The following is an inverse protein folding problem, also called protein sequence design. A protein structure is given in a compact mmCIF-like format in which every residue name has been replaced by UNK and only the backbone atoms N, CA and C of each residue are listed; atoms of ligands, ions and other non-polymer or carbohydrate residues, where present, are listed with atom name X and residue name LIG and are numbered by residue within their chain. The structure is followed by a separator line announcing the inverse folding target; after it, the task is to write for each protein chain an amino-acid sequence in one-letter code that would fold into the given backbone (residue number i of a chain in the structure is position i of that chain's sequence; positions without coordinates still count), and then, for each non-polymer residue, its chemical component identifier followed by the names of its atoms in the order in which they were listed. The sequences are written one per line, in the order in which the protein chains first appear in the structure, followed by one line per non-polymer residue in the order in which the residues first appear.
data_IF_527669178513
#
_entry.id   IF_527669178513
#
_cell.length_a   1.000
_cell.length_b   1.000
_cell.length_c   1.000
_cell.angle_alpha   90.00
_cell.angle_beta   90.00
_cell.angle_gamma   90.00
#
_symmetry.space_group_name_H-M   'P 1'
#
loop_
_entity.id
_entity.type
_entity.pdbx_description
1 polymer ?
#
# COMPACT_ATOMS: atom_id res chain seq x y z
N UNK A 1 14.40 -18.54 8.27
CA UNK A 1 15.41 -18.65 10.10
C UNK A 1 13.97 -19.24 11.14
N UNK A 2 14.47 -20.19 11.84
CA UNK A 2 13.65 -21.25 12.72
C UNK A 2 13.11 -20.42 14.08
N UNK A 3 13.44 -18.88 14.01
CA UNK A 3 13.06 -18.26 14.98
C UNK A 3 12.70 -16.95 15.04
N UNK A 4 11.48 -16.00 15.11
CA UNK A 4 11.12 -14.99 14.34
C UNK A 4 12.24 -13.96 15.59
N UNK A 5 12.66 -12.86 15.05
CA UNK A 5 13.14 -11.69 15.69
C UNK A 5 12.38 -11.27 17.16
N UNK A 6 11.31 -11.04 17.21
CA UNK A 6 9.83 -11.16 18.72
C UNK A 6 10.37 -11.92 19.17
N UNK A 7 10.45 -13.22 19.20
CA UNK A 7 10.45 -14.17 19.74
C UNK A 7 12.04 -14.37 20.37
N UNK A 8 12.87 -13.99 19.66
CA UNK A 8 14.43 -14.00 20.38
C UNK A 8 14.20 -13.00 21.67
N UNK A 9 13.76 -12.15 20.96
CA UNK A 9 13.45 -10.47 21.98
C UNK A 9 13.11 -10.87 23.21
N UNK A 10 11.67 -12.21 23.24
CA UNK A 10 11.25 -11.97 23.97
C UNK A 10 11.72 -13.44 25.00
N UNK A 11 12.75 -13.73 24.39
CA UNK A 11 13.86 -14.57 25.30
C UNK A 11 14.03 -14.67 26.84
N UNK A 12 14.42 -13.20 26.90
CA UNK A 12 14.47 -12.58 28.35
C UNK A 12 16.46 -12.60 28.74
N UNK A 13 17.19 -12.82 27.53
CA UNK A 13 18.47 -12.72 27.43
C UNK A 13 19.01 -14.32 27.56
N UNK A 14 18.59 -15.46 27.71
CA UNK A 14 18.85 -16.33 26.97
C UNK A 14 19.02 -16.49 25.57
N UNK A 15 20.58 -16.90 25.44
CA UNK A 15 20.57 -17.65 23.93
C UNK A 15 19.45 -18.33 22.98
N UNK A 16 19.19 -17.89 22.32
CA UNK A 16 18.14 -19.25 21.28
C UNK A 16 18.62 -19.15 20.35
N UNK A 17 18.80 -20.69 20.26
CA UNK A 17 19.50 -21.35 19.22
C UNK A 17 18.59 -21.16 17.73
N UNK A 18 19.25 -20.66 16.57
CA UNK A 18 18.17 -20.44 15.56
C UNK A 18 18.95 -21.20 14.10
N UNK A 19 18.09 -21.66 13.45
CA UNK A 19 18.24 -22.42 12.36
C UNK A 19 18.07 -21.70 11.08
N UNK A 20 19.20 -21.37 10.39
CA UNK A 20 18.59 -21.05 8.37
C UNK A 20 18.31 -22.30 7.33
N UNK A 21 16.65 -22.33 7.73
CA UNK A 21 16.38 -23.30 7.15
C UNK A 21 16.38 -23.18 5.52
N UNK A 22 16.32 -21.95 5.22
CA UNK A 22 16.29 -20.87 3.65
C UNK A 22 17.52 -19.98 3.82
N UNK A 23 17.25 -19.41 2.23
CA UNK A 23 17.99 -18.07 1.86
C UNK A 23 17.42 -17.18 2.25
N UNK A 24 17.43 -16.39 2.82
CA UNK A 24 16.51 -15.67 3.04
C UNK A 24 17.31 -13.56 2.84
N UNK A 25 16.05 -12.68 3.05
CA UNK A 25 16.91 -11.48 2.38
C UNK A 25 16.51 -10.27 3.72
N UNK A 26 16.89 -9.20 4.31
CA UNK A 26 16.29 -8.46 4.80
C UNK A 26 14.80 -7.61 4.31
N UNK A 27 13.87 -7.78 4.18
CA UNK A 27 12.98 -7.13 3.88
C UNK A 27 12.03 -6.69 4.72
N UNK A 28 12.33 -5.93 6.18
CA UNK A 28 11.39 -5.96 7.33
C UNK A 28 11.38 -4.16 6.89
N UNK A 29 10.06 -4.02 7.12
CA UNK A 29 9.51 -2.61 7.07
C UNK A 29 10.14 -2.21 8.69
N UNK A 30 10.79 -0.88 8.82
CA UNK A 30 10.99 -0.02 10.18
C UNK A 30 9.84 0.57 10.90
N UNK A 31 9.91 0.41 12.24
CA UNK A 31 8.91 1.00 13.20
C UNK A 31 8.71 2.20 12.44
N UNK A 32 9.63 3.07 12.32
CA UNK A 32 9.09 4.62 12.06
C UNK A 32 8.61 4.36 10.75
N UNK A 33 8.70 3.53 9.35
CA UNK A 33 7.52 3.20 8.12
C UNK A 33 6.23 2.91 8.85
N UNK A 34 6.17 2.06 9.64
CA UNK A 34 5.38 1.32 10.14
C UNK A 34 4.46 1.96 10.84
N UNK A 35 4.64 3.05 11.65
CA UNK A 35 4.14 4.68 11.86
C UNK A 35 3.71 5.11 11.06
N UNK A 36 4.71 5.98 10.51
CA UNK A 36 3.60 6.66 9.36
C UNK A 36 2.52 5.87 8.67
N UNK A 37 3.27 4.64 8.39
CA UNK A 37 1.89 3.94 7.60
C UNK A 37 0.31 4.15 8.25
N UNK A 38 0.58 3.53 9.41
CA UNK A 38 -0.63 3.73 10.63
C UNK A 38 -1.60 4.98 10.62
N UNK A 39 -0.92 6.16 10.76
CA UNK A 39 -1.45 7.58 10.19
C UNK A 39 -1.92 7.71 8.70
N UNK A 40 -1.20 7.31 7.88
CA UNK A 40 -1.31 7.55 6.40
C UNK A 40 -2.60 6.41 6.18
N UNK A 41 -3.27 5.19 6.98
CA UNK A 41 -4.35 4.08 6.76
C UNK A 41 -5.09 5.09 7.74
N UNK A 42 -5.10 5.66 8.77
CA UNK A 42 -6.26 6.61 9.09
C UNK A 42 -7.19 7.63 8.20
N UNK A 43 -6.10 8.32 7.15
CA UNK A 43 -6.58 9.02 6.11
C UNK A 43 -7.07 8.21 4.78
N UNK A 44 -6.51 7.08 4.62
CA UNK A 44 -6.51 6.71 3.16
C UNK A 44 -8.15 6.61 3.07
N UNK A 45 -9.33 6.52 3.58
CA UNK A 45 -10.16 7.13 2.78
C UNK A 45 -10.73 8.12 2.56
N UNK A 46 -10.34 9.56 3.22
CA UNK A 46 -10.46 10.49 2.82
C UNK A 46 -9.50 10.97 1.40
N UNK A 47 -8.43 10.43 1.67
CA UNK A 47 -6.83 11.17 0.00
C UNK A 47 -8.06 10.10 -1.23
N UNK A 48 -8.76 8.59 -0.92
CA UNK A 48 -9.53 7.99 -1.71
C UNK A 48 -10.83 8.62 -2.74
N UNK A 49 -11.42 9.13 -2.05
CA UNK A 49 -12.43 10.21 -1.93
C UNK A 49 -11.97 11.38 -2.86
N UNK A 50 -11.29 11.78 -1.68
CA UNK A 50 -10.81 13.10 -3.33
C UNK A 50 -9.76 13.01 -4.48
N UNK A 51 -9.35 11.80 -4.57
CA UNK A 51 -8.73 11.02 -6.16
C UNK A 51 -9.76 10.89 -7.38
N UNK A 52 -11.48 10.22 -6.47
CA UNK A 52 -12.26 9.98 -7.45
C UNK A 52 -13.24 11.69 -7.48
N UNK A 53 -13.14 12.32 -6.66
CA UNK A 53 -13.99 13.29 -7.35
C UNK A 53 -13.09 14.02 -7.89
N UNK A 54 -11.69 13.96 -8.26
CA UNK A 54 -10.81 15.03 -9.25
C UNK A 54 -10.88 13.81 -10.55
N UNK A 55 -10.80 12.60 -10.24
CA UNK A 55 -10.88 11.94 -11.77
C UNK A 55 -12.30 12.19 -12.49
N UNK A 56 -13.60 12.31 -11.34
CA UNK A 56 -14.71 12.97 -12.12
C UNK A 56 -14.87 13.87 -13.01
N UNK A 57 -14.27 14.96 -12.44
CA UNK A 57 -13.68 16.17 -13.18
C UNK A 57 -13.08 16.11 -14.35
N UNK A 58 -12.28 14.97 -14.23
CA UNK A 58 -11.46 14.75 -15.60
C UNK A 58 -12.31 14.55 -16.97
N UNK A 59 -13.45 13.30 -16.56
CA UNK A 59 -13.98 12.59 -16.98
C UNK A 59 -15.16 13.67 -17.81
N UNK A 60 -15.28 14.67 -16.98
CA UNK A 60 -16.45 15.84 -17.27
C UNK A 60 -15.58 16.58 -18.39
N UNK A 61 -14.40 16.61 -18.47
CA UNK A 61 -14.27 17.65 -18.63
C UNK A 61 -13.13 17.35 -20.11
N UNK A 62 -13.00 16.19 -20.31
CA UNK A 62 -12.10 15.31 -20.97
C UNK A 62 -13.07 14.26 -21.85
N UNK A 63 -14.65 13.63 -21.14
CA UNK A 63 -15.14 12.52 -21.67
C UNK A 63 -15.45 13.15 -23.31
N UNK A 64 -16.14 14.09 -24.00
CA UNK A 64 -16.35 14.74 -24.96
C UNK A 64 -14.89 14.69 -26.24
N UNK A 65 -13.96 14.21 -25.70
CA UNK A 65 -13.05 14.18 -27.08
C UNK A 65 -12.69 12.93 -27.27
N UNK A 66 -12.95 12.97 -28.98
CA UNK A 66 -13.00 11.68 -29.25
C UNK A 66 -11.51 11.31 -29.72
N UNK A 67 -10.32 11.70 -29.33
CA UNK A 67 -9.27 11.59 -29.80
C UNK A 67 -8.89 11.10 -28.35
N UNK A 68 -9.14 10.61 -26.98
CA UNK A 68 -9.08 10.42 -26.08
C UNK A 68 -9.85 9.34 -25.80
N UNK A 69 -9.14 8.31 -24.83
CA UNK A 69 -9.80 6.91 -24.47
C UNK A 69 -9.23 7.10 -22.83
N UNK A 70 -10.59 7.79 -22.09
CA UNK A 70 -10.52 7.75 -20.24
C UNK A 70 -10.67 6.61 -19.83
N UNK A 71 -9.36 6.52 -18.33
CA UNK A 71 -9.51 5.11 -17.77
C UNK A 71 -10.76 4.92 -16.94
N UNK A 72 -11.41 4.07 -17.15
CA UNK A 72 -13.19 3.38 -16.95
C UNK A 72 -12.73 2.61 -15.50
N UNK A 73 -13.49 1.98 -14.87
CA UNK A 73 -13.89 1.03 -13.68
C UNK A 73 -14.45 0.11 -14.42
N UNK A 74 -13.57 -1.03 -13.74
CA UNK A 74 -14.27 -2.37 -14.53
C UNK A 74 -15.06 -2.83 -13.88
N UNK A 75 -16.32 -3.71 -13.86
CA UNK A 75 -17.27 -4.05 -12.69
C UNK A 75 -16.92 -5.18 -11.84
N UNK A 76 -16.03 -5.75 -11.53
CA UNK A 76 -15.62 -6.09 -10.75
C UNK A 76 -14.25 -5.29 -9.41
N UNK A 77 -14.41 -3.92 -9.51
CA UNK A 77 -13.60 -3.33 -9.32
C UNK A 77 -13.27 -2.02 -9.42
N UNK A 78 -13.56 -0.82 -8.11
CA UNK A 78 -13.61 0.59 -8.15
C UNK A 78 -11.75 1.10 -8.17
N UNK A 79 -11.58 1.61 -9.08
CA UNK A 79 -10.03 2.54 -9.19
C UNK A 79 -10.01 3.41 -8.27
N UNK A 80 -8.69 3.56 -7.32
CA UNK A 80 -8.49 4.30 -6.08
C UNK A 80 -7.74 5.89 -6.59
N UNK A 81 -7.63 6.35 -8.51
CA UNK A 81 -6.88 6.83 -9.27
C UNK A 81 -5.70 7.62 -8.67
N UNK A 82 -4.51 6.65 -8.19
CA UNK A 82 -3.41 7.80 -7.78
C UNK A 82 -2.59 8.43 -8.74
N UNK A 83 -3.33 8.09 -10.20
CA UNK A 83 -2.76 9.02 -11.14
C UNK A 83 -3.84 8.52 -12.27
N UNK A 84 -3.92 10.05 -13.40
CA UNK A 84 -5.24 9.75 -14.21
C UNK A 84 -4.48 9.71 -15.62
N UNK A 85 -4.38 8.45 -15.87
CA UNK A 85 -3.44 8.20 -17.42
C UNK A 85 -4.62 8.26 -18.33
N UNK A 86 -4.45 9.21 -19.62
CA UNK A 86 -5.25 9.01 -20.57
C UNK A 86 -4.52 9.05 -22.14
#
# INVERSE_FOLDING_TARGET
MSVSAAERHSSGGAPVLEQYLEVGFNFRMTDIQAAVGLVQLGRLPEVVARRRELADRYHDGLGDLPVLRLPTDRLWGTTNHQSYAV
#
